data_IF_518385515463
#
_entry.id   IF_518385515463
#
_cell.length_a   1.000
_cell.length_b   1.000
_cell.length_c   1.000
_cell.angle_alpha   90.00
_cell.angle_beta   90.00
_cell.angle_gamma   90.00
#
_symmetry.space_group_name_H-M   'P 1'
#
loop_
_entity.id
_entity.type
_entity.pdbx_description
1 polymer ?
#
# COMPACT_ATOMS: atom_id res chain seq x y z
N UNK A 1 12.93 -44.80 -20.08
CA UNK A 1 12.08 -43.85 -20.06
C UNK A 1 12.10 -43.35 -18.72
N UNK A 2 12.50 -41.78 -18.84
CA UNK A 2 12.63 -40.55 -18.00
C UNK A 2 10.79 -40.48 -17.68
N UNK A 3 10.35 -41.17 -16.27
CA UNK A 3 9.15 -40.16 -16.17
C UNK A 3 9.16 -38.91 -15.83
N UNK A 4 7.97 -38.54 -16.44
CA UNK A 4 7.68 -37.04 -16.55
C UNK A 4 6.89 -36.53 -15.66
N UNK A 5 6.88 -37.46 -14.36
CA UNK A 5 5.99 -37.35 -12.98
C UNK A 5 7.36 -36.32 -12.17
N UNK A 6 8.32 -36.48 -12.25
CA UNK A 6 9.76 -36.10 -11.24
C UNK A 6 9.79 -34.77 -11.30
N UNK A 7 9.71 -33.67 -12.52
CA UNK A 7 9.78 -32.38 -12.47
C UNK A 7 8.48 -31.17 -12.26
N UNK A 8 7.58 -31.88 -11.94
CA UNK A 8 5.90 -31.80 -11.60
C UNK A 8 6.23 -30.39 -9.78
N UNK A 9 6.93 -31.71 -8.88
CA UNK A 9 6.81 -30.38 -7.96
C UNK A 9 8.24 -29.58 -7.93
N UNK A 10 8.95 -29.65 -8.51
CA UNK A 10 9.93 -28.49 -8.38
C UNK A 10 9.55 -27.51 -9.10
N UNK A 11 8.49 -27.76 -10.66
CA UNK A 11 7.98 -26.34 -11.59
C UNK A 11 7.06 -25.76 -10.14
N UNK A 12 6.35 -26.72 -9.51
CA UNK A 12 5.35 -26.33 -8.00
C UNK A 12 6.35 -25.49 -7.05
N UNK A 13 7.36 -25.75 -6.86
CA UNK A 13 8.26 -24.91 -6.03
C UNK A 13 8.53 -23.46 -6.60
N UNK A 14 9.01 -23.69 -7.60
CA UNK A 14 9.22 -22.21 -8.31
C UNK A 14 8.21 -21.33 -8.99
N UNK A 15 7.01 -22.00 -8.73
CA UNK A 15 6.00 -21.12 -8.89
C UNK A 15 5.43 -20.42 -7.46
N UNK A 16 5.43 -21.21 -6.75
CA UNK A 16 5.41 -20.27 -5.67
C UNK A 16 6.20 -19.69 -5.09
N UNK A 17 7.57 -19.39 -5.00
CA UNK A 17 8.24 -18.82 -4.95
C UNK A 17 8.25 -17.22 -5.79
N UNK A 18 8.11 -17.56 -7.44
CA UNK A 18 7.76 -16.42 -7.70
C UNK A 18 6.67 -15.93 -7.82
N UNK A 19 5.30 -16.26 -7.21
CA UNK A 19 4.03 -15.83 -6.87
C UNK A 19 4.69 -14.64 -5.72
N UNK A 20 5.17 -15.42 -4.74
CA UNK A 20 6.08 -14.46 -3.54
C UNK A 20 6.53 -13.33 -3.68
N UNK A 21 7.43 -13.82 -4.71
CA UNK A 21 8.42 -12.54 -5.55
C UNK A 21 7.37 -11.54 -5.80
N UNK A 22 6.79 -11.77 -6.94
CA UNK A 22 5.62 -10.81 -7.46
C UNK A 22 4.82 -9.90 -6.41
N UNK A 23 4.08 -10.82 -5.38
CA UNK A 23 3.38 -9.98 -4.46
C UNK A 23 4.45 -9.06 -3.55
N UNK A 24 5.72 -9.34 -3.15
CA UNK A 24 6.77 -8.22 -2.33
C UNK A 24 6.95 -7.33 -3.74
N UNK A 25 7.62 -7.22 -4.80
CA UNK A 25 7.45 -6.05 -5.71
C UNK A 25 6.00 -5.19 -5.87
N UNK A 26 4.87 -6.49 -5.52
CA UNK A 26 3.97 -5.25 -6.18
C UNK A 26 3.38 -4.14 -4.65
N UNK A 27 3.85 -5.04 -3.30
CA UNK A 27 3.71 -4.12 -2.14
C UNK A 27 4.83 -2.87 -2.08
N UNK A 28 6.11 -3.23 -2.89
CA UNK A 28 7.32 -2.09 -2.63
C UNK A 28 6.46 -0.96 -3.68
N UNK A 29 5.98 -1.23 -5.13
CA UNK A 29 5.81 -0.44 -6.29
C UNK A 29 4.60 0.08 -5.74
N UNK A 30 3.89 -0.29 -4.38
CA UNK A 30 3.11 0.28 -4.07
C UNK A 30 3.10 2.17 -3.73
N UNK A 31 2.81 3.12 -4.08
CA UNK A 31 3.20 4.59 -3.78
C UNK A 31 2.58 4.64 -2.51
N UNK A 32 3.39 5.48 -1.70
CA UNK A 32 3.48 6.11 -0.15
C UNK A 32 1.80 6.76 -0.27
N UNK A 33 1.02 6.78 -0.12
CA UNK A 33 -0.42 7.91 0.06
C UNK A 33 -0.26 7.99 0.97
N UNK A 34 0.41 9.71 1.16
CA UNK A 34 0.43 10.19 2.96
C UNK A 34 -1.42 10.99 2.80
N UNK A 35 -2.61 10.95 1.80
CA UNK A 35 -3.43 11.31 1.88
C UNK A 35 -4.49 10.26 3.00
N UNK A 36 -4.08 8.93 3.22
CA UNK A 36 -4.44 8.47 3.95
C UNK A 36 -4.51 8.11 5.17
N UNK A 37 -3.37 9.04 5.77
CA UNK A 37 -2.28 9.27 7.39
C UNK A 37 -2.33 10.77 7.72
N UNK A 38 -3.18 11.30 6.88
CA UNK A 38 -3.13 13.07 7.06
C UNK A 38 -4.45 13.24 7.68
N UNK A 39 -5.08 12.20 8.44
CA UNK A 39 -6.01 12.31 8.97
C UNK A 39 -5.88 13.61 10.88
N UNK A 40 -5.01 14.32 10.35
CA UNK A 40 -5.00 15.67 11.22
C UNK A 40 -5.39 16.63 10.41
N UNK A 41 -6.89 17.54 10.73
CA UNK A 41 -7.13 18.28 10.00
C UNK A 41 -5.97 19.70 10.73
N UNK A 42 -6.20 20.85 9.78
CA UNK A 42 -4.89 21.38 10.24
C UNK A 42 -5.01 22.42 11.37
N UNK A 43 -3.60 21.89 12.28
CA UNK A 43 -3.55 22.04 13.49
C UNK A 43 -3.90 23.91 14.11
N UNK A 44 -3.17 24.21 15.29
CA UNK A 44 -3.95 25.39 16.05
C UNK A 44 -2.95 26.63 15.27
N UNK A 45 -1.71 26.30 14.63
CA UNK A 45 -0.58 27.40 14.15
C UNK A 45 -1.66 27.78 12.76
N UNK A 46 -2.15 26.62 12.36
CA UNK A 46 -3.01 26.86 10.31
C UNK A 46 -4.29 27.82 10.62
N UNK A 47 -4.97 27.44 12.06
CA UNK A 47 -6.27 28.60 12.59
C UNK A 47 -5.74 29.47 12.94
N UNK A 48 -4.67 29.89 13.49
CA UNK A 48 -4.46 31.40 13.66
C UNK A 48 -4.16 32.38 12.69
N UNK A 49 -3.21 31.73 11.72
CA UNK A 49 -3.17 32.28 10.20
C UNK A 49 -4.41 32.49 9.56
N UNK A 50 -5.33 31.06 9.21
CA UNK A 50 -6.47 31.46 9.04
C UNK A 50 -7.85 31.43 9.78
N UNK A 51 -8.01 32.78 10.38
CA UNK A 51 -9.38 33.18 11.13
C UNK A 51 -10.56 32.80 9.92
N UNK A 52 -11.56 31.50 10.18
CA UNK A 52 -12.36 30.95 9.81
C UNK A 52 -12.98 32.31 10.16
N UNK A 53 -13.88 33.14 9.22
CA UNK A 53 -15.05 33.56 9.92
C UNK A 53 -16.37 33.21 10.20
N UNK A 54 -16.18 32.36 10.73
CA UNK A 54 -17.45 31.47 11.75
C UNK A 54 -18.65 32.31 11.44
N UNK A 55 -19.45 32.20 10.65
CA UNK A 55 -20.53 33.05 10.12
C UNK A 55 -21.42 32.96 11.34
N UNK A 56 -22.13 34.36 12.21
CA UNK A 56 -22.54 34.44 13.25
C UNK A 56 -23.47 33.21 12.91
N UNK A 57 -23.65 32.22 14.19
CA UNK A 57 -24.64 31.15 14.24
C UNK A 57 -25.45 31.87 15.69
N UNK A 58 -26.62 33.08 15.41
CA UNK A 58 -27.79 33.22 16.61
C UNK A 58 -28.19 32.05 16.77
#
# INVERSE_FOLDING_TARGET
>A
MLSLQSLLPLRRGLNTLATGWQNLIARMRDPYRPELHYMRGPGPKWRAKHPIHAASAG
#
